data_IF_628787717520
#
_entry.id   IF_628787717520
#
_cell.length_a   1.000
_cell.length_b   1.000
_cell.length_c   1.000
_cell.angle_alpha   90.00
_cell.angle_beta   90.00
_cell.angle_gamma   90.00
#
_symmetry.space_group_name_H-M   'P 1'
#
loop_
_entity.id
_entity.type
_entity.pdbx_description
1 polymer ?
#
# COMPACT_ATOMS: atom_id res chain seq x y z
N UNK A 1 -9.03 -24.51 7.95
CA UNK A 1 -8.62 -23.40 7.35
C UNK A 1 -7.33 -23.85 7.42
N UNK A 2 -7.00 -24.17 5.53
CA UNK A 2 -5.28 -24.45 5.30
C UNK A 2 -4.71 -23.23 5.67
N UNK A 3 -3.72 -23.01 6.37
CA UNK A 3 -2.64 -22.03 6.24
C UNK A 3 -2.32 -21.62 4.80
N UNK A 4 -2.27 -19.94 4.62
CA UNK A 4 -1.62 -19.99 3.06
C UNK A 4 0.34 -20.33 3.40
N UNK A 5 0.78 -20.85 2.62
CA UNK A 5 1.79 -21.13 2.55
C UNK A 5 2.83 -20.29 2.01
N UNK A 6 3.29 -19.41 2.78
CA UNK A 6 3.88 -17.92 2.42
C UNK A 6 5.21 -18.20 1.58
N UNK A 7 5.87 -19.05 1.74
CA UNK A 7 7.08 -19.22 1.71
C UNK A 7 7.62 -19.70 -0.27
N UNK A 8 6.65 -20.88 -0.36
CA UNK A 8 6.21 -21.28 -1.49
C UNK A 8 5.44 -20.00 -2.38
N UNK A 9 4.79 -19.17 -1.79
CA UNK A 9 4.53 -17.47 -2.12
C UNK A 9 5.53 -16.36 -2.63
N UNK A 10 6.93 -16.82 -1.82
CA UNK A 10 7.82 -15.99 -2.12
C UNK A 10 8.63 -15.99 -3.50
N UNK A 11 8.87 -17.41 -3.37
CA UNK A 11 9.62 -18.07 -4.72
C UNK A 11 9.50 -18.39 -5.74
N UNK A 12 7.72 -18.63 -6.18
CA UNK A 12 7.38 -18.79 -7.46
C UNK A 12 6.40 -17.32 -7.97
N UNK A 13 6.79 -16.72 -9.36
CA UNK A 13 6.11 -16.07 -10.03
C UNK A 13 4.93 -16.81 -10.13
N UNK A 14 4.12 -16.91 -8.97
CA UNK A 14 2.91 -17.83 -9.23
C UNK A 14 1.27 -17.04 -9.29
N UNK A 15 1.38 -18.04 -10.66
CA UNK A 15 0.06 -17.46 -11.49
C UNK A 15 -1.56 -17.09 -11.00
N UNK A 16 -0.92 -17.88 -9.71
CA UNK A 16 -2.64 -18.56 -9.06
C UNK A 16 -3.40 -16.73 -8.26
N UNK A 17 -2.16 -15.53 -7.89
CA UNK A 17 -3.24 -14.88 -7.11
C UNK A 17 -3.47 -13.45 -8.19
N UNK A 18 -2.97 -13.72 -8.99
CA UNK A 18 -3.70 -12.90 -9.83
C UNK A 18 -3.61 -13.50 -11.16
N UNK A 19 -4.24 -14.49 -11.73
CA UNK A 19 -4.26 -14.52 -12.92
C UNK A 19 -4.32 -13.14 -13.83
N UNK A 20 -3.05 -12.65 -14.47
CA UNK A 20 -3.35 -11.70 -15.35
C UNK A 20 -3.73 -12.34 -16.60
N UNK A 21 -5.41 -12.84 -16.34
CA UNK A 21 -6.04 -13.22 -17.54
C UNK A 21 -5.55 -12.35 -18.74
N UNK A 22 -4.92 -13.34 -19.32
CA UNK A 22 -4.46 -12.28 -20.63
C UNK A 22 -5.90 -12.87 -21.40
N UNK A 23 -6.68 -11.59 -21.57
CA UNK A 23 -8.05 -11.96 -22.48
C UNK A 23 -9.11 -12.39 -21.53
N UNK A 24 -9.77 -11.53 -20.84
CA UNK A 24 -11.47 -11.66 -20.60
C UNK A 24 -11.87 -11.92 -21.92
N UNK A 25 -11.75 -12.92 -22.45
CA UNK A 25 -13.12 -13.30 -23.88
C UNK A 25 -14.32 -12.52 -23.77
N UNK A 26 -14.49 -11.64 -24.55
CA UNK A 26 -16.00 -10.68 -24.36
C UNK A 26 -17.28 -11.54 -24.36
N UNK A 27 -17.39 -12.29 -23.54
CA UNK A 27 -18.88 -12.84 -23.25
C UNK A 27 -19.75 -11.85 -22.41
N UNK A 28 -20.80 -11.81 -22.73
CA UNK A 28 -22.05 -10.33 -22.57
C UNK A 28 -21.66 -10.94 -20.90
N UNK A 29 -21.94 -10.22 -20.31
CA UNK A 29 -21.93 -9.93 -19.05
C UNK A 29 -23.67 -9.27 -18.69
N UNK A 30 -24.32 -9.99 -17.66
CA UNK A 30 -25.38 -8.99 -16.63
C UNK A 30 -24.99 -8.63 -15.69
N UNK A 31 -25.51 -7.41 -15.26
CA UNK A 31 -24.79 -6.59 -14.22
C UNK A 31 -26.12 -6.22 -13.69
N UNK A 32 -26.28 -5.98 -12.19
CA UNK A 32 -27.36 -5.32 -11.73
C UNK A 32 -26.47 -3.83 -10.99
N UNK A 33 -26.90 -3.30 -11.15
CA UNK A 33 -26.13 -1.50 -10.59
C UNK A 33 -26.78 -1.62 -9.21
N UNK A 34 -26.08 -1.27 -7.96
CA UNK A 34 -26.83 -0.76 -6.70
C UNK A 34 -26.06 0.62 -6.26
N UNK A 35 -26.04 1.34 -7.71
CA UNK A 35 -25.76 2.28 -7.54
C UNK A 35 -24.57 3.21 -9.25
N UNK A 36 -24.92 4.31 -9.50
CA UNK A 36 -23.27 4.65 -10.18
C UNK A 36 -22.24 3.91 -10.71
N UNK A 37 -21.93 3.48 -9.95
CA UNK A 37 -20.41 3.16 -9.63
C UNK A 37 -19.60 1.63 -9.34
N UNK A 38 -20.73 0.75 -8.98
CA UNK A 38 -20.71 -0.37 -8.83
C UNK A 38 -21.21 -1.23 -9.38
N UNK A 39 -20.80 -1.72 -10.22
CA UNK A 39 -21.34 -3.31 -10.77
C UNK A 39 -21.21 -4.48 -11.18
N UNK A 40 -22.46 -5.01 -10.35
CA UNK A 40 -22.50 -6.15 -9.37
C UNK A 40 -23.18 -7.47 -10.38
N UNK A 41 -22.53 -8.44 -10.84
CA UNK A 41 -23.11 -9.02 -12.33
C UNK A 41 -22.78 -11.19 -12.57
N UNK A 42 -23.23 -11.08 -13.09
CA UNK A 42 -22.85 -12.84 -13.66
C UNK A 42 -23.03 -12.48 -15.10
N UNK A 43 -21.82 -13.64 -15.51
CA UNK A 43 -21.36 -13.98 -16.45
C UNK A 43 -22.38 -14.45 -17.35
N UNK A 44 -22.88 -14.25 -18.67
CA UNK A 44 -24.15 -15.01 -19.18
C UNK A 44 -23.48 -15.10 -21.24
N UNK A 45 -23.71 -16.19 -21.52
CA UNK A 45 -23.53 -16.10 -23.13
C UNK A 45 -24.37 -15.38 -23.93
N UNK A 46 -25.85 -15.58 -23.81
CA UNK A 46 -26.52 -14.62 -24.26
C UNK A 46 -27.80 -13.68 -23.52
N UNK A 47 -28.18 -13.09 -24.06
CA UNK A 47 -29.40 -12.22 -22.99
C UNK A 47 -30.81 -12.06 -24.21
N UNK A 48 -31.69 -12.97 -23.53
CA UNK A 48 -32.77 -12.64 -24.03
C UNK A 48 -34.07 -12.21 -23.62
N UNK A 49 -34.13 -11.56 -22.20
CA UNK A 49 -34.86 -10.79 -21.45
C UNK A 49 -34.33 -9.80 -20.45
N UNK A 50 -34.03 -8.78 -20.71
CA UNK A 50 -33.81 -7.53 -19.68
C UNK A 50 -34.92 -7.14 -18.54
N UNK A 51 -34.37 -7.48 -17.34
CA UNK A 51 -35.17 -7.07 -16.76
C UNK A 51 -35.11 -5.61 -16.33
N UNK A 52 -36.08 -4.58 -15.84
CA UNK A 52 -36.09 -2.87 -15.97
C UNK A 52 -34.85 -2.24 -15.11
N UNK A 53 -34.43 -3.33 -14.29
CA UNK A 53 -33.26 -2.46 -13.34
C UNK A 53 -32.13 -3.34 -13.45
N UNK A 54 -31.83 -4.13 -14.72
CA UNK A 54 -30.33 -4.36 -14.83
C UNK A 54 -30.29 -3.63 -16.03
N UNK A 55 -28.99 -3.35 -16.23
CA UNK A 55 -27.97 -3.00 -17.51
C UNK A 55 -27.18 -4.44 -17.94
N UNK A 56 -26.92 -4.22 -19.33
CA UNK A 56 -26.13 -5.35 -20.04
C UNK A 56 -24.98 -4.24 -20.05
N UNK A 57 -23.48 -5.13 -19.37
CA UNK A 57 -22.34 -4.04 -19.81
C UNK A 57 -21.60 -5.20 -20.55
N UNK A 58 -21.07 -4.85 -21.51
CA UNK A 58 -19.79 -5.12 -22.29
C UNK A 58 -18.67 -4.90 -21.62
N UNK A 59 -17.76 -6.23 -21.10
CA UNK A 59 -15.93 -5.70 -20.38
C UNK A 59 -15.38 -5.61 -21.59
N UNK A 60 -14.76 -4.65 -21.84
CA UNK A 60 -14.00 -4.15 -22.44
C UNK A 60 -12.73 -5.07 -22.54
N UNK A 61 -11.95 -5.55 -24.46
CA UNK A 61 -11.00 -6.28 -24.01
C UNK A 61 -9.91 -5.59 -23.24
N UNK A 62 -9.28 -6.66 -22.82
CA UNK A 62 -8.08 -5.41 -21.80
C UNK A 62 -7.64 -6.15 -20.58
N UNK A 63 -5.86 -6.18 -20.75
CA UNK A 63 -5.44 -7.14 -19.07
C UNK A 63 -5.91 -6.40 -17.96
N UNK A 64 -6.43 -7.78 -17.28
CA UNK A 64 -7.13 -7.71 -16.26
C UNK A 64 -6.62 -8.63 -14.75
N UNK A 65 -6.26 -8.05 -13.78
CA UNK A 65 -6.14 -8.97 -12.21
C UNK A 65 -7.38 -9.34 -12.05
N UNK A 66 -7.46 -10.71 -11.84
CA UNK A 66 -8.76 -11.32 -11.06
C UNK A 66 -8.11 -11.73 -10.12
N UNK A 67 -9.05 -10.96 -8.98
CA UNK A 67 -8.75 -11.04 -7.59
C UNK A 67 -9.49 -11.93 -6.54
N UNK A 68 -9.96 -12.56 -6.14
CA UNK A 68 -10.88 -13.32 -5.17
C UNK A 68 -10.95 -11.98 -4.12
N UNK A 69 -12.47 -12.14 -3.61
CA UNK A 69 -12.66 -11.07 -2.52
C UNK A 69 -12.32 -11.38 -1.47
N UNK A 70 -12.05 -12.82 -0.93
CA UNK A 70 -11.27 -12.79 0.34
C UNK A 70 -9.66 -12.66 0.51
N UNK A 71 -9.19 -11.86 -0.69
CA UNK A 71 -8.03 -11.14 -1.11
C UNK A 71 -8.26 -9.83 -0.95
N UNK A 72 -9.31 -9.21 -0.89
CA UNK A 72 -9.09 -7.60 -1.73
C UNK A 72 -8.42 -6.89 -0.53
N UNK A 73 -8.40 -6.74 0.77
CA UNK A 73 -7.60 -6.45 1.95
C UNK A 73 -5.90 -6.83 1.50
N UNK A 74 -5.53 -7.20 0.15
CA UNK A 74 -3.89 -7.70 0.11
C UNK A 74 -3.62 -6.95 -1.37
N UNK A 75 -4.66 -6.45 -2.17
CA UNK A 75 -4.60 -6.47 -3.69
C UNK A 75 -3.41 -5.20 -3.70
N UNK A 76 -3.24 -4.08 -2.46
CA UNK A 76 -2.36 -3.34 -2.64
C UNK A 76 -0.95 -3.62 -2.66
N UNK A 77 -1.03 -4.50 -1.29
CA UNK A 77 0.52 -4.92 -1.27
C UNK A 77 0.71 -5.56 -2.43
N UNK A 78 -0.18 -6.85 -2.80
CA UNK A 78 -0.23 -7.80 -4.22
C UNK A 78 0.53 -7.04 -5.55
N UNK A 79 0.11 -5.64 -5.71
CA UNK A 79 0.35 -4.96 -6.75
C UNK A 79 1.98 -3.83 -6.88
N UNK A 80 1.87 -3.92 -5.33
CA UNK A 80 3.55 -3.25 -4.93
C UNK A 80 4.60 -4.31 -5.26
N UNK A 81 4.62 -5.13 -5.23
CA UNK A 81 5.10 -6.31 -5.90
C UNK A 81 5.40 -7.08 -6.99
N UNK A 82 5.03 -6.00 -8.21
CA UNK A 82 5.01 -6.08 -9.30
C UNK A 82 4.97 -4.75 -10.13
N UNK A 83 5.50 -4.99 -11.55
CA UNK A 83 5.20 -4.09 -12.27
C UNK A 83 3.77 -3.41 -12.87
N UNK A 84 2.93 -3.87 -12.32
CA UNK A 84 1.06 -3.63 -12.91
C UNK A 84 1.11 -2.53 -12.52
N UNK A 85 0.20 -1.31 -12.27
CA UNK A 85 -0.35 -0.59 -11.81
C UNK A 85 -2.27 -0.67 -12.41
N UNK A 86 -3.03 -0.93 -11.16
CA UNK A 86 -4.37 -0.83 -11.16
C UNK A 86 -4.74 0.85 -12.37
N UNK A 87 -5.51 0.42 -13.03
CA UNK A 87 -6.21 1.37 -13.91
C UNK A 87 -6.46 2.75 -13.17
N UNK A 88 -6.82 3.67 -13.91
CA UNK A 88 -7.60 4.75 -13.16
C UNK A 88 -8.94 4.71 -12.45
N UNK A 89 -8.96 5.38 -10.87
CA UNK A 89 -10.43 4.68 -10.56
C UNK A 89 -11.54 5.72 -11.19
N UNK A 90 -11.46 6.06 -11.90
CA UNK A 90 -12.10 7.53 -12.82
C UNK A 90 -12.94 6.29 -13.96
N UNK A 91 -12.11 5.35 -14.12
CA UNK A 91 -12.60 3.94 -15.14
C UNK A 91 -12.52 2.71 -14.89
N UNK A 92 -12.38 2.67 -13.47
CA UNK A 92 -12.68 0.84 -12.66
C UNK A 92 -13.67 1.10 -12.92
N UNK A 93 -14.31 0.24 -13.42
CA UNK A 93 -15.33 -0.45 -13.08
C UNK A 93 -14.66 -1.85 -12.79
N UNK A 94 -14.91 -1.58 -11.25
CA UNK A 94 -14.94 -3.26 -10.39
C UNK A 94 -15.95 -4.11 -11.20
N UNK A 95 -15.48 -4.93 -11.80
CA UNK A 95 -16.41 -6.25 -12.27
C UNK A 95 -16.03 -7.42 -11.43
N UNK A 96 -16.67 -7.73 -10.70
CA UNK A 96 -18.01 -8.72 -9.85
C UNK A 96 -18.45 -9.76 -10.49
N UNK A 97 -17.51 -11.02 -9.95
CA UNK A 97 -18.26 -12.55 -11.12
C UNK A 97 -18.23 -13.80 -9.50
N UNK A 98 -19.70 -13.80 -9.82
CA UNK A 98 -20.50 -14.76 -8.69
C UNK A 98 -20.41 -16.26 -9.36
N UNK A 99 -19.46 -16.71 -8.73
CA UNK A 99 -19.53 -18.44 -8.91
C UNK A 99 -20.55 -19.60 -7.74
N UNK A 100 -21.67 -19.95 -8.36
CA UNK A 100 -22.22 -21.02 -7.62
C UNK A 100 -21.22 -22.12 -7.30
N UNK A 101 -20.81 -22.46 -6.59
CA UNK A 101 -20.56 -24.30 -6.28
C UNK A 101 -21.27 -24.97 -5.78
N UNK A 102 -21.01 -26.25 -5.61
CA UNK A 102 -21.84 -27.44 -5.25
C UNK A 102 -22.34 -27.28 -3.36
N UNK A 103 -23.25 -27.58 -3.05
CA UNK A 103 -23.50 -27.26 -1.98
C UNK A 103 -23.99 -25.74 -1.45
N UNK A 104 -24.18 -24.70 -2.29
CA UNK A 104 -24.83 -23.35 -2.33
C UNK A 104 -23.70 -22.43 -1.80
N UNK A 105 -22.25 -23.04 -1.52
CA UNK A 105 -20.99 -22.39 -1.70
C UNK A 105 -20.56 -21.24 -2.72
N UNK A 106 -20.72 -20.02 -2.62
CA UNK A 106 -20.04 -18.70 -3.58
C UNK A 106 -18.99 -18.57 -3.53
N UNK A 107 -18.33 -18.34 -4.87
CA UNK A 107 -17.04 -17.50 -4.59
C UNK A 107 -17.01 -16.38 -5.55
N UNK A 108 -16.42 -15.18 -5.01
CA UNK A 108 -16.72 -13.80 -5.40
C UNK A 108 -15.42 -13.84 -5.95
N UNK A 109 -15.15 -12.82 -7.38
CA UNK A 109 -13.75 -12.43 -7.54
C UNK A 109 -14.19 -10.56 -8.53
N UNK A 110 -13.57 -10.21 -8.08
CA UNK A 110 -13.26 -8.92 -8.56
C UNK A 110 -12.06 -8.68 -9.72
N UNK A 111 -12.31 -8.52 -10.45
CA UNK A 111 -11.22 -8.22 -12.10
C UNK A 111 -11.24 -6.25 -12.01
N UNK A 112 -9.83 -6.29 -11.80
CA UNK A 112 -9.38 -5.03 -12.13
C UNK A 112 -8.60 -4.93 -13.06
N UNK A 113 -9.08 -3.74 -14.06
CA UNK A 113 -7.69 -3.66 -14.91
C UNK A 113 -6.43 -3.43 -14.91
N UNK A 114 -6.13 -3.62 -15.42
CA UNK A 114 -3.88 -2.86 -15.24
C UNK A 114 -3.43 -2.97 -16.18
N UNK A 115 -2.52 -1.87 -16.42
CA UNK A 115 -1.47 -1.74 -17.20
C UNK A 115 0.16 -1.92 -16.64
N UNK A 116 1.24 -2.70 -17.57
CA UNK A 116 2.53 -2.78 -17.30
C UNK A 116 3.22 -1.81 -17.47
N UNK A 117 3.53 -1.29 -16.35
CA UNK A 117 4.77 0.24 -16.49
C UNK A 117 6.33 -0.08 -15.98
N UNK A 118 6.99 -0.76 -16.82
CA UNK A 118 8.42 -0.91 -16.38
C UNK A 118 9.24 0.06 -15.32
N UNK A 119 8.39 1.47 -15.31
CA UNK A 119 9.14 2.61 -14.77
C UNK A 119 8.94 2.55 -12.91
N UNK A 120 7.42 1.79 -12.90
CA UNK A 120 6.99 1.87 -11.40
C UNK A 120 7.59 1.16 -10.54
N UNK A 121 7.75 0.79 -9.00
CA UNK A 121 8.48 -0.14 -8.51
C UNK A 121 7.75 -1.35 -8.12
N UNK A 122 9.00 -2.25 -8.52
CA UNK A 122 8.47 -3.22 -7.31
C UNK A 122 9.26 -3.37 -6.02
N UNK A 123 8.52 -3.86 -5.03
CA UNK A 123 9.09 -3.72 -4.12
C UNK A 123 10.24 -4.81 -3.45
N UNK A 124 9.42 -5.94 -4.14
CA UNK A 124 10.79 -6.93 -4.43
C UNK A 124 12.21 -6.28 -4.43
N UNK A 125 12.28 -5.78 -5.87
CA UNK A 125 13.49 -5.46 -6.18
C UNK A 125 14.27 -4.33 -5.42
N UNK A 126 13.57 -3.62 -4.14
CA UNK A 126 14.06 -2.42 -3.61
C UNK A 126 15.36 -3.31 -2.85
N UNK A 127 16.80 -2.28 -3.14
CA UNK A 127 17.86 -2.98 -2.13
C UNK A 127 17.15 -2.42 -0.82
N UNK A 128 17.48 -3.61 0.08
CA UNK A 128 17.33 -3.81 2.11
C UNK A 128 18.66 -3.45 2.31
N UNK A 129 18.78 -3.00 3.19
CA UNK A 129 20.12 -2.57 3.99
C UNK A 129 20.56 -3.89 4.56
N UNK A 130 21.55 -4.76 5.28
CA UNK A 130 21.86 -5.55 6.29
C UNK A 130 21.18 -6.08 7.55
N UNK A 131 20.78 -6.37 7.76
CA UNK A 131 19.37 -6.87 9.31
C UNK A 131 20.27 -6.08 9.99
N UNK A 132 21.55 -6.50 10.70
CA UNK A 132 21.55 -5.80 11.49
C UNK A 132 21.71 -4.38 11.65
N UNK A 133 22.15 -3.63 10.59
CA UNK A 133 22.37 -2.30 10.16
C UNK A 133 20.70 -1.75 10.57
N UNK A 134 20.09 -2.56 9.45
CA UNK A 134 18.31 -2.08 9.19
C UNK A 134 17.77 -2.03 10.93
N UNK A 135 17.99 -3.22 11.86
CA UNK A 135 17.67 -3.05 12.99
C UNK A 135 18.31 -1.60 13.47
N UNK A 136 19.42 -1.45 14.57
CA UNK A 136 20.21 -0.20 14.91
C UNK A 136 19.46 0.86 14.29
N UNK A 137 19.70 0.81 12.78
CA UNK A 137 18.96 2.59 12.48
C UNK A 137 17.76 2.63 12.60
N UNK A 138 16.44 1.53 12.77
CA UNK A 138 15.09 1.83 12.92
C UNK A 138 14.88 2.12 14.36
N UNK A 139 16.13 1.26 15.30
CA UNK A 139 16.02 1.67 17.27
C UNK A 139 16.30 3.03 17.32
N UNK A 140 16.90 3.67 16.61
CA UNK A 140 17.98 5.27 16.70
C UNK A 140 17.04 6.14 15.98
N UNK A 141 16.16 5.55 14.84
CA UNK A 141 15.21 6.47 14.21
C UNK A 141 14.20 6.53 15.14
N UNK A 142 13.78 5.77 15.73
CA UNK A 142 12.67 5.49 16.49
C UNK A 142 12.77 6.25 18.13
N UNK A 143 14.31 6.28 18.51
CA UNK A 143 14.37 6.66 19.66
C UNK A 143 14.71 8.39 19.60
N UNK A 144 15.12 8.80 18.14
CA UNK A 144 14.98 10.73 18.01
C UNK A 144 14.07 11.12 17.50
N UNK A 145 12.98 10.24 16.80
CA UNK A 145 11.72 11.42 16.85
C UNK A 145 10.35 10.74 17.35
N UNK A 146 10.68 10.07 17.83
CA UNK A 146 9.12 9.23 18.44
C UNK A 146 9.48 9.41 20.30
N UNK A 147 8.37 9.62 21.05
CA UNK A 147 8.08 9.41 22.02
C UNK A 147 7.44 8.28 22.22
N UNK A 148 8.43 7.06 22.39
CA UNK A 148 7.06 5.64 22.82
C UNK A 148 7.09 5.16 23.93
N UNK A 149 7.41 6.03 24.70
CA UNK A 149 7.69 5.47 26.54
C UNK A 149 7.39 6.06 27.88
N UNK A 150 7.05 7.54 27.18
CA UNK A 150 7.03 8.81 28.19
C UNK A 150 5.79 8.33 29.36
N UNK A 151 4.73 7.40 29.02
CA UNK A 151 3.51 7.41 29.46
C UNK A 151 3.16 5.70 29.61
N UNK A 152 2.87 4.92 30.44
CA UNK A 152 2.37 3.67 30.29
C UNK A 152 1.67 3.01 29.52
N UNK A 153 0.82 4.16 29.15
CA UNK A 153 -0.30 3.85 28.40
C UNK A 153 0.14 3.74 26.47
N UNK A 154 0.97 5.17 26.39
CA UNK A 154 2.16 4.85 25.10
C UNK A 154 3.22 3.52 25.02
N UNK A 155 3.93 3.53 26.02
CA UNK A 155 4.53 2.11 25.96
C UNK A 155 4.09 0.70 25.65
N UNK A 156 2.20 0.70 26.42
CA UNK A 156 1.38 -0.29 25.83
C UNK A 156 0.82 0.19 24.15
N UNK A 157 0.99 0.81 23.62
CA UNK A 157 0.49 1.16 22.16
C UNK A 157 1.44 0.65 21.52
N UNK A 158 2.81 0.89 21.73
CA UNK A 158 4.10 1.17 21.16
C UNK A 158 4.52 -0.81 20.98
N UNK A 159 4.63 -1.00 22.00
CA UNK A 159 4.53 -2.70 22.49
C UNK A 159 3.00 -3.21 21.19
N UNK A 160 1.76 -2.77 21.40
CA UNK A 160 1.04 -3.86 20.58
C UNK A 160 1.40 -2.99 18.76
N UNK A 161 2.27 -2.09 18.64
CA UNK A 161 2.58 -1.92 17.24
C UNK A 161 3.67 -2.61 16.86
N UNK A 162 4.56 -2.87 17.82
CA UNK A 162 5.79 -3.37 17.45
C UNK A 162 5.22 -5.23 17.84
N UNK A 163 4.44 -5.55 18.11
CA UNK A 163 4.28 -7.25 18.63
C UNK A 163 2.88 -7.25 17.44
N UNK A 164 1.77 -6.84 17.47
CA UNK A 164 0.67 -7.00 16.62
C UNK A 164 0.80 -6.49 15.55
N UNK A 165 1.74 -5.27 14.76
CA UNK A 165 1.64 -4.35 13.77
C UNK A 165 0.58 -3.59 13.96
N UNK A 166 -0.47 -3.49 14.97
CA UNK A 166 -0.98 -2.74 15.01
C UNK A 166 -1.48 -0.79 15.11
N UNK A 167 -1.90 -0.31 15.01
CA UNK A 167 -1.38 1.48 14.67
C UNK A 167 -0.30 1.65 13.67
N UNK A 168 0.11 2.95 13.76
CA UNK A 168 1.05 3.51 12.76
C UNK A 168 1.96 4.25 13.59
N UNK A 169 3.03 4.59 13.18
CA UNK A 169 4.51 5.21 13.59
C UNK A 169 4.08 6.40 14.06
N UNK A 170 3.47 6.76 13.42
CA UNK A 170 3.48 8.44 13.42
C UNK A 170 2.56 9.27 14.77
N UNK A 171 1.69 8.04 15.15
CA UNK A 171 0.92 8.14 16.26
C UNK A 171 1.82 8.84 17.70
N UNK A 172 2.90 8.00 17.36
CA UNK A 172 3.91 8.14 18.36
C UNK A 172 4.93 8.92 18.36
N UNK A 173 4.36 10.35 17.27
CA UNK A 173 5.42 11.56 17.22
C UNK A 173 6.06 12.16 18.54
N UNK A 174 6.91 12.56 18.59
CA UNK A 174 6.82 13.56 20.18
C UNK A 174 6.37 14.67 19.56
N UNK A 175 6.09 15.42 21.05
CA UNK A 175 5.66 16.57 21.44
C UNK A 175 6.24 17.76 20.36
N UNK A 176 8.21 17.59 20.73
CA UNK A 176 8.40 18.60 19.98
C UNK A 176 9.00 18.12 18.48
N UNK A 177 8.44 16.74 18.27
CA UNK A 177 8.36 16.41 16.50
C UNK A 177 7.16 17.37 16.20
N UNK A 178 6.14 16.86 16.94
CA UNK A 178 4.53 17.80 16.25
C UNK A 178 4.26 19.43 15.70
N UNK A 179 5.34 19.85 17.43
CA UNK A 179 6.18 21.85 17.37
C UNK A 179 6.27 21.84 16.16
N UNK A 180 7.18 21.12 15.97
CA UNK A 180 8.06 21.67 14.58
C UNK A 180 8.58 20.92 13.45
N UNK A 181 7.73 20.10 12.81
CA UNK A 181 7.11 19.36 11.72
C UNK A 181 6.85 20.92 10.82
N UNK A 182 7.22 20.59 9.23
CA UNK A 182 7.12 21.61 8.62
C UNK A 182 6.54 20.74 7.45
N UNK A 183 5.11 21.40 7.28
CA UNK A 183 4.10 21.24 6.06
C UNK A 183 5.10 21.38 5.01
N UNK A 184 5.18 19.83 4.04
CA UNK A 184 5.65 19.86 2.44
C UNK A 184 4.43 19.64 1.33
N UNK A 185 4.52 20.12 0.26
CA UNK A 185 3.89 19.54 -1.14
C UNK A 185 5.01 18.31 -1.12
N UNK A 186 4.19 17.43 -2.40
CA UNK A 186 4.94 15.88 -2.89
C UNK A 186 6.40 16.68 -3.44
N UNK A 187 5.93 17.73 -4.46
CA UNK A 187 6.89 18.64 -5.35
C UNK A 187 8.22 19.21 -4.17
N UNK A 188 7.81 20.17 -3.25
CA UNK A 188 8.62 20.46 -2.31
C UNK A 188 9.61 19.04 -1.32
N UNK A 189 8.90 18.35 -1.60
CA UNK A 189 9.49 17.20 -1.05
C UNK A 189 10.49 16.10 -1.93
N UNK A 190 9.98 16.13 -3.07
CA UNK A 190 10.64 15.77 -4.03
C UNK A 190 12.73 17.00 -4.25
N UNK A 191 11.73 18.09 -4.48
CA UNK A 191 12.70 19.03 -4.87
C UNK A 191 14.02 18.57 -3.49
N UNK A 192 13.55 18.54 -1.83
CA UNK A 192 14.14 18.39 -1.04
C UNK A 192 14.99 17.14 -1.28
N UNK A 193 14.83 16.12 -1.59
CA UNK A 193 15.11 14.66 -1.91
C UNK A 193 16.06 14.55 -2.67
N UNK A 194 16.08 15.71 -3.99
CA UNK A 194 17.22 15.86 -5.26
C UNK A 194 18.54 15.95 -4.53
N UNK A 195 18.76 16.71 -3.75
CA UNK A 195 19.79 17.29 -2.84
C UNK A 195 21.01 16.45 -1.72
N UNK A 196 19.80 14.89 -1.92
CA UNK A 196 20.55 14.29 -0.61
C UNK A 196 21.58 13.21 -1.28
N UNK A 197 22.39 12.64 -0.67
CA UNK A 197 23.51 11.77 -1.15
C UNK A 197 22.58 10.50 -0.65
N UNK A 198 22.47 10.17 -0.27
CA UNK A 198 21.62 8.87 0.92
C UNK A 198 19.94 9.24 1.35
N UNK A 199 19.11 8.34 0.56
CA UNK A 199 17.62 8.18 1.00
C UNK A 199 17.40 6.75 1.67
N UNK A 200 16.85 6.81 2.84
CA UNK A 200 16.87 5.36 3.25
C UNK A 200 15.20 5.94 4.22
N UNK A 201 14.57 4.55 3.97
CA UNK A 201 12.61 4.38 4.49
C UNK A 201 12.91 3.07 4.72
N UNK A 202 11.19 3.47 5.70
CA UNK A 202 10.66 2.60 5.62
C UNK A 202 9.13 2.51 5.88
N UNK A 203 8.32 1.47 6.29
CA UNK A 203 6.56 2.37 5.83
C UNK A 203 5.87 0.96 6.90
N UNK A 204 4.65 1.72 7.32
CA UNK A 204 3.76 1.28 7.69
C UNK A 204 2.94 0.10 6.92
N UNK A 205 2.46 -0.83 7.08
CA UNK A 205 1.93 -2.12 7.08
C UNK A 205 0.88 -2.58 7.22
N UNK A 206 -0.57 -2.92 6.47
CA UNK A 206 -1.99 -2.97 7.39
C UNK A 206 -2.43 -4.35 7.20
N UNK A 207 -1.88 -4.81 6.38
CA UNK A 207 -1.88 -6.44 5.93
C UNK A 207 -0.83 -7.67 6.24
N UNK A 208 -0.95 -8.61 6.64
CA UNK A 208 -0.23 -9.76 7.08
C UNK A 208 0.91 -9.77 5.71
N UNK A 209 0.80 -9.63 4.80
CA UNK A 209 1.69 -10.23 3.52
C UNK A 209 2.53 -8.53 3.71
N UNK A 210 2.07 -7.89 4.01
CA UNK A 210 3.04 -6.40 3.38
C UNK A 210 4.18 -6.21 5.07
N UNK A 211 3.38 -6.59 6.11
CA UNK A 211 4.06 -6.53 7.11
C UNK A 211 5.16 -7.71 6.87
N UNK A 212 5.04 -8.89 6.23
CA UNK A 212 5.85 -10.16 6.32
C UNK A 212 7.57 -9.24 5.19
N UNK A 213 6.61 -8.25 4.29
CA UNK A 213 7.42 -7.65 3.45
C UNK A 213 8.52 -7.09 4.09
N UNK A 214 8.05 -5.71 5.09
CA UNK A 214 8.38 -4.63 5.85
C UNK A 214 8.82 -4.68 6.99
N UNK A 215 8.90 -5.93 7.90
CA UNK A 215 8.93 -5.88 9.30
C UNK A 215 10.60 -5.85 9.36
N UNK A 216 10.94 -5.10 10.25
CA UNK A 216 12.78 -4.79 10.52
C UNK A 216 13.24 -4.43 9.46
N UNK A 217 12.99 -4.25 8.31
CA UNK A 217 13.68 -3.78 7.41
C UNK A 217 14.12 -2.35 7.00
N UNK A 218 14.74 -2.35 6.61
CA UNK A 218 15.30 -0.33 6.11
C UNK A 218 15.88 -0.53 4.55
N UNK A 219 14.78 0.38 3.94
CA UNK A 219 14.94 0.03 2.14
C UNK A 219 16.05 1.30 1.52
N UNK A 220 16.77 1.42 0.59
CA UNK A 220 17.09 2.82 0.05
C UNK A 220 17.09 2.48 -1.69
N UNK A 221 16.74 3.55 -1.83
CA UNK A 221 16.85 3.93 -3.67
C UNK A 221 16.78 5.32 -3.79
N UNK A 222 16.91 5.35 -5.26
CA UNK A 222 16.97 6.78 -6.13
C UNK A 222 15.89 7.50 -5.38
N UNK A 223 15.56 8.67 -5.08
CA UNK A 223 14.67 9.84 -4.50
C UNK A 223 13.73 9.73 -5.48
N UNK A 224 14.07 10.36 -6.47
CA UNK A 224 13.04 10.42 -7.75
C UNK A 224 12.25 8.92 -7.89
N UNK A 225 13.07 8.10 -8.17
CA UNK A 225 12.44 6.94 -8.45
C UNK A 225 11.25 6.64 -7.37
N UNK A 226 11.59 6.63 -5.99
CA UNK A 226 10.85 6.58 -4.97
C UNK A 226 9.62 7.46 -5.06
N UNK A 227 9.69 8.48 -5.32
CA UNK A 227 8.23 9.72 -5.40
C UNK A 227 7.70 9.65 -6.12
N UNK A 228 8.42 8.64 -7.89
CA UNK A 228 6.98 8.58 -8.80
C UNK A 228 6.23 7.53 -8.42
N UNK A 229 7.12 6.25 -6.96
CA UNK A 229 5.85 4.76 -6.73
C UNK A 229 5.38 4.68 -5.23
N UNK A 230 5.63 5.54 -4.23
CA UNK A 230 5.82 5.35 -2.88
C UNK A 230 4.36 5.21 -2.33
N UNK A 231 2.94 6.27 -3.40
CA UNK A 231 2.08 6.00 -3.27
C UNK A 231 0.95 4.53 -3.31
N UNK A 232 1.94 3.85 -4.48
CA UNK A 232 1.21 2.14 -4.97
C UNK A 232 1.53 1.27 -3.55
N UNK A 233 2.39 1.04 -2.77
CA UNK A 233 2.74 0.30 -1.55
C UNK A 233 3.06 0.99 -0.19
N UNK A 234 2.45 2.31 0.23
CA UNK A 234 1.98 2.70 1.41
C UNK A 234 1.40 4.03 1.71
N UNK A 235 0.60 3.43 3.05
CA UNK A 235 0.01 4.63 3.34
C UNK A 235 1.08 5.85 4.17
N UNK A 236 1.47 5.10 5.01
CA UNK A 236 2.58 5.91 6.14
C UNK A 236 4.26 5.43 5.34
N UNK A 237 4.63 6.46 5.24
CA UNK A 237 6.53 5.95 4.87
C UNK A 237 6.98 7.43 5.65
N UNK A 238 8.77 6.47 6.14
CA UNK A 238 9.49 7.43 7.09
C UNK A 238 10.74 7.64 6.27
N UNK A 239 11.06 8.68 5.89
CA UNK A 239 12.05 9.25 5.06
C UNK A 239 13.46 9.69 5.98
N UNK A 240 14.73 9.16 5.60
CA UNK A 240 15.70 9.43 6.43
C UNK A 240 16.84 9.04 6.31
N UNK A 241 18.50 9.86 6.20
CA UNK A 241 19.48 9.17 5.67
C UNK A 241 20.24 8.86 7.36
N UNK A 242 21.32 7.99 7.16
CA UNK A 242 22.03 7.79 8.16
C UNK A 242 22.56 8.63 9.67
N UNK A 243 22.72 10.11 8.82
CA UNK A 243 22.97 11.17 10.06
C UNK A 243 22.01 11.12 11.25
N UNK A 244 20.56 10.38 10.70
CA UNK A 244 18.94 11.18 11.48
C UNK A 244 19.08 12.64 11.53
N UNK A 245 19.79 14.09 10.87
CA UNK A 245 19.50 15.03 10.78
C UNK A 245 18.16 15.62 10.16
N UNK A 246 17.51 14.87 9.51
CA UNK A 246 16.09 15.14 9.40
C UNK A 246 15.54 13.91 9.00
N UNK A 247 14.10 13.24 8.88
CA UNK A 247 12.83 12.49 8.62
C UNK A 247 11.85 13.44 7.55
N UNK A 248 11.38 12.99 7.06
CA UNK A 248 10.03 12.94 6.04
C UNK A 248 9.08 12.47 6.55
N UNK A 249 8.08 12.35 6.91
CA UNK A 249 7.13 11.06 7.28
C UNK A 249 5.83 11.86 6.34
N UNK A 250 5.67 10.78 5.40
CA UNK A 250 4.17 10.38 4.83
C UNK A 250 3.03 10.00 5.76
N UNK A 251 2.18 10.37 6.08
CA UNK A 251 1.18 10.05 6.57
C UNK A 251 -0.40 10.06 5.81
N UNK A 252 -0.95 8.98 5.74
CA UNK A 252 -2.57 9.05 5.04
C UNK A 252 -3.44 10.04 6.08
N UNK A 253 -3.11 10.07 6.69
CA UNK A 253 -3.79 11.06 7.83
C UNK A 253 -3.41 12.70 8.11
N UNK A 254 -4.15 13.92 8.04
CA UNK A 254 -3.46 15.30 8.31
C UNK A 254 -3.26 15.09 10.08
N UNK A 255 -1.80 15.26 10.15
CA UNK A 255 -1.26 15.37 11.47
C UNK A 255 -1.36 17.10 11.84
N UNK A 256 -1.65 17.64 11.26
CA UNK A 256 -1.78 19.71 10.98
C UNK A 256 -3.30 19.42 10.61
N UNK A 257 -3.75 20.70 11.46
CA UNK A 257 -4.60 21.95 10.67
C UNK A 257 -4.33 22.01 9.42
N UNK A 258 -3.29 22.32 8.97
CA UNK A 258 -2.32 23.04 8.11
C UNK A 258 -2.72 21.93 6.46
N UNK A 259 -3.18 21.94 5.47
CA UNK A 259 -3.11 20.40 4.90
C UNK A 259 -2.21 20.64 4.43
N UNK A 260 -1.42 19.07 4.01
CA UNK A 260 0.30 18.84 3.83
C UNK A 260 0.19 17.53 3.02
N UNK A 261 1.19 16.92 2.28
CA UNK A 261 1.23 16.40 1.65
C UNK A 261 1.86 15.29 2.12
N UNK A 262 3.29 15.83 3.22
CA UNK A 262 4.18 15.30 4.61
C UNK A 262 4.50 15.92 5.24
N UNK A 263 5.51 15.57 6.05
CA UNK A 263 5.65 16.70 7.19
C UNK A 263 7.43 16.68 7.38
N UNK A 264 8.28 17.28 7.47
CA UNK A 264 9.70 17.77 7.17
C UNK A 264 10.15 18.17 9.07
N UNK A 265 11.20 17.15 9.38
CA UNK A 265 11.73 17.29 10.91
C UNK A 265 12.86 17.39 10.71
N UNK A 266 13.19 18.53 11.37
CA UNK A 266 14.91 18.52 11.62
C UNK A 266 15.71 18.13 13.03
N UNK A 267 16.15 17.42 13.47
CA UNK A 267 16.53 16.57 14.66
C UNK A 267 17.21 17.99 15.32
N UNK A 268 17.69 19.27 14.94
CA UNK A 268 18.43 19.83 15.50
C UNK A 268 16.97 21.04 15.85
N UNK A 269 16.08 21.01 15.65
CA UNK A 269 14.84 21.52 16.36
C UNK A 269 14.12 20.83 17.28
N UNK A 270 14.02 19.43 17.61
CA UNK A 270 13.66 19.07 18.75
C UNK A 270 15.03 19.10 19.46
N UNK A 271 15.91 18.69 19.35
CA UNK A 271 17.03 18.91 20.70
C UNK A 271 16.97 20.26 21.23
N UNK A 272 16.58 21.24 20.63
CA UNK A 272 17.01 22.73 21.34
C UNK A 272 15.73 22.50 22.51
N UNK A 273 14.44 21.55 22.67
CA UNK A 273 13.78 21.72 23.84
C UNK A 273 14.22 20.88 25.10
N UNK A 274 15.15 19.94 24.94
CA UNK A 274 15.42 18.85 25.74
C UNK A 274 16.47 19.40 26.84
#
# INVERSE_FOLDING_TARGET
MTGVDWDEYFEAPDPVLSEIDHVINPHVFYYFSIGEKEIIGKQVSSIENLPERCVAVKVPAGLYAKVPDYQAVYVRDMFSMTNYILGNEDDCSEYRKFVLGAGGKYHSYTYNLVEYSPDVVNVRQIPILPEARAKQLRKQYIETYFDVDSTQFRRFLYNRYVSLHHGYLWEFLSEEALDNMQGMSREEATNYLKSKQEVLFFWDTSSPLGKKFTSGKVFTMDAEKLMKSYTRFTFDMYLFDSTLDWTIVFAHEEISDEPSDCYLIYRSDIEKKS
#
